data_IF_151214479541
#
_entry.id   IF_151214479541
#
_cell.length_a   1.000
_cell.length_b   1.000
_cell.length_c   1.000
_cell.angle_alpha   90.00
_cell.angle_beta   90.00
_cell.angle_gamma   90.00
#
_symmetry.space_group_name_H-M   'P 1'
#
loop_
_entity.id
_entity.type
_entity.pdbx_description
1 polymer ?
2 polymer ?
3 non-polymer ?
4 non-polymer ?
5 water ?
#
# COMPACT_ATOMS: atom_id res chain seq x y z
N UNK A 3 8.23 17.29 22.19
CA UNK A 3 8.27 16.53 20.94
C UNK A 3 7.88 15.07 21.04
N UNK A 4 7.49 14.48 19.92
CA UNK A 4 7.11 13.06 19.95
C UNK A 4 8.30 12.15 20.18
N UNK A 5 8.02 11.00 20.78
CA UNK A 5 9.05 9.98 21.00
C UNK A 5 9.47 9.39 19.66
N UNK A 6 10.75 9.20 19.41
CA UNK A 6 11.14 8.63 18.12
C UNK A 6 10.84 7.14 18.06
N UNK A 7 10.86 6.61 16.85
CA UNK A 7 10.60 5.20 16.62
C UNK A 7 11.50 4.70 15.49
N UNK A 8 11.82 3.38 15.54
CA UNK A 8 12.57 2.67 14.52
C UNK A 8 11.87 1.37 14.14
N UNK A 9 11.97 1.00 12.87
CA UNK A 9 11.39 -0.25 12.44
C UNK A 9 12.00 -1.42 13.21
N UNK A 10 11.18 -2.42 13.52
CA UNK A 10 11.62 -3.65 14.22
C UNK A 10 12.35 -4.60 13.29
N UNK A 11 12.15 -4.44 11.98
CA UNK A 11 12.78 -5.33 11.02
C UNK A 11 13.39 -4.46 9.93
N UNK A 12 14.48 -4.97 9.30
CA UNK A 12 15.09 -4.32 8.12
C UNK A 12 15.45 -2.84 8.39
N UNK A 13 15.82 -2.54 9.64
CA UNK A 13 15.95 -1.16 10.08
C UNK A 13 16.99 -0.43 9.26
N UNK A 14 18.10 -1.11 8.95
CA UNK A 14 19.31 -0.44 8.46
C UNK A 14 19.65 -0.83 7.03
N UNK A 15 18.71 -1.40 6.29
CA UNK A 15 19.02 -1.90 4.96
C UNK A 15 19.69 -0.83 4.08
N UNK A 16 19.11 0.38 4.07
CA UNK A 16 19.63 1.40 3.20
C UNK A 16 21.03 1.86 3.62
N UNK A 17 21.41 1.77 4.90
CA UNK A 17 22.84 2.07 5.18
C UNK A 17 23.76 0.93 4.80
N UNK A 18 23.20 -0.24 4.48
CA UNK A 18 23.99 -1.38 3.94
C UNK A 18 23.90 -1.46 2.44
N UNK A 19 23.78 -0.32 1.77
CA UNK A 19 23.77 -0.27 0.33
C UNK A 19 24.66 0.90 -0.11
N UNK A 20 25.14 0.88 -1.35
CA UNK A 20 25.77 2.08 -1.91
C UNK A 20 24.76 3.21 -1.91
N UNK A 21 25.25 4.43 -1.80
CA UNK A 21 24.34 5.58 -1.75
C UNK A 21 23.38 5.59 -2.94
N UNK A 22 23.87 5.23 -4.13
CA UNK A 22 22.99 5.34 -5.29
C UNK A 22 21.80 4.38 -5.24
N UNK A 23 21.84 3.38 -4.37
CA UNK A 23 20.68 2.50 -4.23
C UNK A 23 19.42 3.31 -3.86
N UNK A 24 19.58 4.23 -2.90
CA UNK A 24 18.42 4.98 -2.41
C UNK A 24 18.42 6.42 -2.82
N UNK A 25 19.55 6.93 -3.34
CA UNK A 25 19.66 8.36 -3.69
C UNK A 25 19.14 8.51 -5.12
N UNK A 26 17.83 8.30 -5.26
CA UNK A 26 17.19 8.17 -6.57
C UNK A 26 17.29 9.45 -7.39
N UNK A 27 17.54 10.60 -6.75
CA UNK A 27 17.70 11.83 -7.56
C UNK A 27 18.93 11.81 -8.46
N UNK A 28 19.92 10.97 -8.17
CA UNK A 28 21.10 10.85 -9.03
C UNK A 28 20.97 9.77 -10.11
N UNK A 29 19.84 9.06 -10.15
CA UNK A 29 19.70 7.93 -11.04
C UNK A 29 19.73 8.35 -12.50
N UNK A 30 20.51 7.62 -13.28
CA UNK A 30 20.62 7.84 -14.72
C UNK A 30 19.74 6.81 -15.40
N UNK A 31 18.69 7.30 -16.06
CA UNK A 31 17.71 6.37 -16.62
C UNK A 31 18.26 5.65 -17.83
N UNK A 32 17.99 4.35 -17.93
CA UNK A 32 18.29 3.60 -19.16
C UNK A 32 17.04 3.65 -20.05
N UNK A 33 17.13 4.42 -21.13
CA UNK A 33 15.99 4.56 -22.05
C UNK A 33 16.06 3.55 -23.20
N UNK A 34 14.95 2.88 -23.42
CA UNK A 34 14.79 1.98 -24.55
C UNK A 34 14.23 2.71 -25.74
N UNK A 35 13.69 1.94 -26.68
CA UNK A 35 13.21 2.48 -27.94
C UNK A 35 11.67 2.43 -27.98
N UNK A 36 11.06 3.63 -28.00
CA UNK A 36 9.60 3.71 -28.06
C UNK A 36 9.03 3.07 -29.31
N UNK A 37 9.79 3.07 -30.41
CA UNK A 37 9.27 2.49 -31.64
C UNK A 37 9.09 0.98 -31.54
N UNK A 38 9.59 0.35 -30.51
CA UNK A 38 9.38 -1.08 -30.33
C UNK A 38 7.94 -1.42 -29.93
N UNK A 39 7.13 -0.42 -29.52
CA UNK A 39 5.81 -0.67 -28.89
C UNK A 39 4.71 -0.01 -29.70
N UNK A 40 3.55 -0.69 -29.75
CA UNK A 40 2.34 -0.11 -30.31
C UNK A 40 1.18 -0.33 -29.33
N UNK A 41 0.36 0.70 -29.14
CA UNK A 41 -0.79 0.53 -28.24
C UNK A 41 -1.83 -0.43 -28.82
N UNK A 42 -2.56 -1.12 -27.92
CA UNK A 42 -3.64 -2.03 -28.29
C UNK A 42 -4.99 -1.55 -27.75
N UNK A 43 -5.07 -1.26 -26.45
CA UNK A 43 -6.36 -0.88 -25.91
C UNK A 43 -6.18 -0.22 -24.54
N UNK A 44 -7.00 0.76 -24.24
CA UNK A 44 -6.81 1.49 -23.02
C UNK A 44 -7.39 0.67 -21.87
N UNK A 45 -6.65 0.62 -20.75
CA UNK A 45 -7.07 -0.11 -19.58
C UNK A 45 -7.56 0.81 -18.49
N UNK A 46 -7.03 2.01 -18.37
CA UNK A 46 -7.44 2.86 -17.26
C UNK A 46 -6.68 4.17 -17.28
N UNK A 47 -7.09 5.05 -16.39
CA UNK A 47 -6.48 6.36 -16.28
C UNK A 47 -6.08 6.56 -14.82
N UNK A 48 -4.91 7.14 -14.60
CA UNK A 48 -4.51 7.59 -13.29
C UNK A 48 -4.51 9.11 -13.22
N UNK A 49 -4.32 9.61 -11.99
CA UNK A 49 -4.19 11.05 -11.80
C UNK A 49 -3.02 11.58 -12.61
N UNK A 50 -1.97 10.77 -12.77
CA UNK A 50 -0.81 11.22 -13.52
C UNK A 50 -0.42 10.24 -14.63
N UNK A 51 -1.35 9.41 -15.10
CA UNK A 51 -0.97 8.37 -16.04
C UNK A 51 -2.15 7.93 -16.91
N UNK A 52 -1.83 7.38 -18.08
CA UNK A 52 -2.81 6.72 -18.92
C UNK A 52 -2.27 5.33 -19.16
N UNK A 53 -3.10 4.31 -18.96
CA UNK A 53 -2.59 2.93 -18.92
C UNK A 53 -3.19 2.12 -20.05
N UNK A 54 -2.31 1.46 -20.86
CA UNK A 54 -2.75 0.74 -22.04
C UNK A 54 -2.19 -0.68 -22.08
N UNK A 55 -2.98 -1.60 -22.61
CA UNK A 55 -2.40 -2.81 -23.12
C UNK A 55 -1.68 -2.45 -24.44
N UNK A 56 -0.52 -3.06 -24.66
CA UNK A 56 0.30 -2.72 -25.82
C UNK A 56 1.00 -3.98 -26.29
N UNK A 57 1.72 -3.87 -27.41
CA UNK A 57 2.49 -5.01 -27.92
C UNK A 57 3.87 -4.52 -28.31
N UNK A 58 4.86 -5.37 -28.07
CA UNK A 58 6.21 -5.14 -28.57
C UNK A 58 6.21 -5.69 -29.99
N UNK A 59 6.29 -4.81 -30.98
CA UNK A 59 6.17 -5.29 -32.35
C UNK A 59 7.45 -5.92 -32.84
N UNK A 60 8.53 -5.91 -32.06
CA UNK A 60 9.73 -6.62 -32.48
C UNK A 60 9.65 -8.10 -32.14
N UNK A 61 8.86 -8.49 -31.13
CA UNK A 61 8.89 -9.89 -30.69
C UNK A 61 7.53 -10.39 -30.26
N UNK A 62 6.46 -9.65 -30.54
CA UNK A 62 5.06 -10.04 -30.29
C UNK A 62 4.69 -10.12 -28.80
N UNK A 63 5.54 -9.69 -27.89
CA UNK A 63 5.20 -9.81 -26.47
C UNK A 63 4.11 -8.79 -26.08
N UNK A 64 3.03 -9.28 -25.44
CA UNK A 64 2.02 -8.41 -24.84
C UNK A 64 2.58 -7.75 -23.59
N UNK A 65 2.41 -6.43 -23.47
CA UNK A 65 2.92 -5.64 -22.33
C UNK A 65 1.84 -4.63 -21.95
N UNK A 66 2.11 -3.89 -20.85
CA UNK A 66 1.30 -2.73 -20.48
C UNK A 66 2.19 -1.52 -20.51
N UNK A 67 1.68 -0.44 -21.10
CA UNK A 67 2.41 0.84 -21.22
C UNK A 67 1.71 1.85 -20.32
N UNK A 68 2.46 2.48 -19.43
CA UNK A 68 1.91 3.48 -18.51
C UNK A 68 2.55 4.79 -18.92
N UNK A 69 1.76 5.61 -19.64
CA UNK A 69 2.23 6.89 -20.16
C UNK A 69 2.07 7.93 -19.06
N UNK A 70 3.13 8.65 -18.73
CA UNK A 70 3.15 9.48 -17.54
C UNK A 70 2.83 10.91 -17.92
N UNK A 71 1.90 11.49 -17.19
CA UNK A 71 1.59 12.90 -17.35
C UNK A 71 2.62 13.76 -16.62
N UNK A 72 2.70 15.06 -16.96
CA UNK A 72 3.75 15.91 -16.38
C UNK A 72 3.73 15.95 -14.85
N UNK A 73 4.68 15.25 -14.25
CA UNK A 73 4.96 15.36 -12.82
C UNK A 73 6.45 15.65 -12.71
N UNK A 74 6.86 16.04 -11.51
CA UNK A 74 8.27 16.32 -11.27
C UNK A 74 9.10 15.10 -11.63
N UNK A 75 10.20 15.34 -12.36
CA UNK A 75 11.13 14.28 -12.72
C UNK A 75 11.60 13.54 -11.48
N UNK A 76 11.69 14.25 -10.35
CA UNK A 76 12.16 13.63 -9.12
C UNK A 76 11.26 12.46 -8.72
N UNK A 77 9.95 12.63 -8.84
CA UNK A 77 8.99 11.57 -8.52
C UNK A 77 9.08 10.43 -9.52
N UNK A 78 9.28 10.76 -10.80
CA UNK A 78 9.45 9.69 -11.78
C UNK A 78 10.70 8.86 -11.49
N UNK A 79 11.83 9.52 -11.15
CA UNK A 79 13.03 8.74 -10.88
C UNK A 79 12.84 7.87 -9.64
N UNK A 80 12.13 8.40 -8.63
CA UNK A 80 11.87 7.59 -7.44
C UNK A 80 11.12 6.33 -7.81
N UNK A 81 10.08 6.48 -8.61
CA UNK A 81 9.31 5.29 -8.98
C UNK A 81 10.15 4.33 -9.84
N UNK A 82 10.94 4.84 -10.82
CA UNK A 82 11.83 3.98 -11.60
C UNK A 82 12.79 3.24 -10.69
N UNK A 83 13.49 3.98 -9.80
CA UNK A 83 14.53 3.34 -9.02
C UNK A 83 13.96 2.25 -8.16
N UNK A 84 12.81 2.53 -7.53
CA UNK A 84 12.19 1.54 -6.68
C UNK A 84 11.79 0.31 -7.51
N UNK A 85 11.18 0.52 -8.70
CA UNK A 85 10.82 -0.62 -9.54
C UNK A 85 12.03 -1.43 -9.95
N UNK A 86 13.16 -0.74 -10.23
CA UNK A 86 14.38 -1.50 -10.61
C UNK A 86 14.96 -2.23 -9.41
N UNK A 87 14.94 -1.59 -8.20
CA UNK A 87 15.46 -2.26 -7.03
C UNK A 87 14.62 -3.47 -6.65
N UNK A 88 13.33 -3.43 -6.91
CA UNK A 88 12.46 -4.54 -6.50
C UNK A 88 12.21 -5.56 -7.59
N UNK A 89 12.72 -5.33 -8.81
CA UNK A 89 12.36 -6.16 -9.95
C UNK A 89 12.76 -7.61 -9.68
N UNK A 90 11.81 -8.54 -9.95
CA UNK A 90 12.07 -9.93 -9.72
C UNK A 90 11.46 -10.44 -8.42
N UNK A 91 11.19 -9.56 -7.47
CA UNK A 91 10.58 -10.02 -6.23
C UNK A 91 9.23 -10.64 -6.42
N UNK A 92 8.84 -11.51 -5.49
CA UNK A 92 7.55 -12.23 -5.65
C UNK A 92 6.37 -11.27 -5.70
N UNK A 93 5.55 -11.41 -6.74
CA UNK A 93 4.32 -10.65 -6.91
C UNK A 93 4.54 -9.13 -7.01
N UNK A 94 5.77 -8.69 -7.32
CA UNK A 94 6.00 -7.27 -7.58
C UNK A 94 5.89 -7.08 -9.10
N UNK A 95 5.08 -6.11 -9.53
CA UNK A 95 4.94 -5.90 -10.99
C UNK A 95 6.29 -5.65 -11.64
N UNK A 96 6.52 -6.31 -12.81
CA UNK A 96 7.86 -6.30 -13.40
C UNK A 96 8.04 -5.20 -14.44
N UNK A 97 8.96 -4.29 -14.19
CA UNK A 97 9.26 -3.22 -15.14
C UNK A 97 10.08 -3.82 -16.26
N UNK A 98 9.56 -3.68 -17.50
CA UNK A 98 10.23 -4.25 -18.67
C UNK A 98 11.04 -3.25 -19.42
N UNK A 99 10.60 -2.00 -19.47
CA UNK A 99 11.28 -1.01 -20.30
C UNK A 99 10.86 0.39 -19.87
N UNK A 100 11.62 1.39 -20.35
CA UNK A 100 11.35 2.78 -20.00
C UNK A 100 11.64 3.53 -21.29
N UNK A 101 10.66 4.24 -21.81
CA UNK A 101 10.80 4.87 -23.13
C UNK A 101 10.25 6.29 -23.08
N UNK A 102 10.53 7.05 -24.14
CA UNK A 102 10.12 8.43 -24.20
C UNK A 102 9.95 8.81 -25.67
N UNK A 103 8.93 9.59 -25.95
CA UNK A 103 8.76 10.11 -27.30
C UNK A 103 9.85 11.13 -27.60
N UNK A 104 10.61 10.96 -28.69
CA UNK A 104 11.72 11.89 -28.97
C UNK A 104 11.29 13.33 -29.28
N UNK A 105 10.02 13.54 -29.64
CA UNK A 105 9.51 14.85 -30.00
C UNK A 105 8.82 15.50 -28.81
N UNK A 106 7.79 14.84 -28.24
CA UNK A 106 7.07 15.43 -27.10
C UNK A 106 7.75 15.22 -25.76
N UNK A 107 8.71 14.30 -25.68
CA UNK A 107 9.42 13.98 -24.44
C UNK A 107 8.52 13.38 -23.37
N UNK A 108 7.31 12.98 -23.72
CA UNK A 108 6.48 12.24 -22.77
C UNK A 108 7.07 10.87 -22.48
N UNK A 109 7.37 10.55 -21.21
CA UNK A 109 7.90 9.23 -20.87
C UNK A 109 6.79 8.23 -20.62
N UNK A 110 7.19 6.96 -20.67
CA UNK A 110 6.29 5.85 -20.39
C UNK A 110 7.07 4.72 -19.75
N UNK A 111 6.40 4.04 -18.83
CA UNK A 111 6.95 2.84 -18.24
C UNK A 111 6.30 1.63 -18.87
N UNK A 112 7.07 0.61 -19.17
CA UNK A 112 6.53 -0.59 -19.82
C UNK A 112 6.64 -1.75 -18.85
N UNK A 113 5.53 -2.47 -18.66
CA UNK A 113 5.48 -3.53 -17.64
C UNK A 113 4.98 -4.82 -18.26
N UNK A 114 5.24 -5.91 -17.53
CA UNK A 114 4.50 -7.14 -17.87
C UNK A 114 2.99 -6.89 -17.79
N UNK A 115 2.23 -7.68 -18.57
CA UNK A 115 0.79 -7.50 -18.64
C UNK A 115 0.09 -8.34 -17.59
N UNK A 116 -1.00 -7.82 -17.02
CA UNK A 116 -1.84 -8.63 -16.15
C UNK A 116 -3.29 -8.45 -16.56
N UNK A 117 -4.05 -9.54 -16.60
CA UNK A 117 -5.45 -9.52 -17.00
C UNK A 117 -6.30 -9.44 -15.74
N UNK A 118 -6.45 -8.22 -15.20
CA UNK A 118 -7.07 -8.05 -13.88
C UNK A 118 -8.58 -8.24 -13.88
N UNK A 119 -9.06 -9.03 -12.90
CA UNK A 119 -10.48 -9.32 -12.76
C UNK A 119 -11.23 -8.08 -12.24
N UNK A 120 -12.48 -7.92 -12.68
CA UNK A 120 -13.33 -6.93 -12.05
C UNK A 120 -13.39 -7.17 -10.55
N UNK A 121 -13.04 -6.17 -9.75
CA UNK A 121 -13.07 -6.40 -8.32
C UNK A 121 -14.48 -6.63 -7.80
N UNK A 122 -15.51 -6.41 -8.63
CA UNK A 122 -16.87 -6.81 -8.27
C UNK A 122 -17.07 -8.30 -8.52
N UNK A 123 -16.69 -8.78 -9.72
CA UNK A 123 -16.67 -10.21 -9.94
C UNK A 123 -15.79 -10.89 -8.90
N UNK A 124 -14.66 -10.26 -8.59
CA UNK A 124 -13.69 -10.90 -7.72
C UNK A 124 -14.28 -11.18 -6.35
N UNK A 125 -14.93 -10.17 -5.74
CA UNK A 125 -15.57 -10.34 -4.43
C UNK A 125 -16.66 -11.41 -4.42
N UNK A 126 -17.45 -11.53 -5.50
CA UNK A 126 -18.52 -12.53 -5.50
C UNK A 126 -17.96 -13.95 -5.42
N UNK A 127 -16.75 -14.16 -5.87
CA UNK A 127 -16.32 -15.51 -6.14
C UNK A 127 -15.26 -16.01 -5.18
N UNK A 128 -14.63 -15.15 -4.40
CA UNK A 128 -13.53 -15.66 -3.60
C UNK A 128 -14.05 -16.47 -2.44
N UNK A 129 -13.42 -17.62 -2.23
CA UNK A 129 -13.72 -18.48 -1.11
C UNK A 129 -12.81 -18.11 0.04
N UNK A 130 -13.04 -18.74 1.19
CA UNK A 130 -12.14 -18.60 2.36
C UNK A 130 -10.69 -18.93 1.97
N UNK A 131 -10.50 -20.11 1.35
CA UNK A 131 -9.15 -20.49 0.91
C UNK A 131 -8.57 -19.43 -0.02
N UNK A 132 -9.37 -18.88 -0.95
CA UNK A 132 -8.80 -17.91 -1.89
C UNK A 132 -8.26 -16.69 -1.17
N UNK A 133 -9.03 -16.18 -0.20
CA UNK A 133 -8.57 -15.00 0.54
C UNK A 133 -7.25 -15.30 1.25
N UNK A 134 -7.15 -16.46 1.88
CA UNK A 134 -5.89 -16.82 2.54
C UNK A 134 -4.74 -16.88 1.53
N UNK A 135 -4.97 -17.53 0.39
CA UNK A 135 -3.94 -17.63 -0.66
C UNK A 135 -3.48 -16.25 -1.13
N UNK A 136 -4.43 -15.38 -1.49
CA UNK A 136 -4.02 -14.09 -2.02
C UNK A 136 -3.41 -13.23 -0.93
N UNK A 137 -3.92 -13.34 0.31
CA UNK A 137 -3.25 -12.60 1.38
C UNK A 137 -1.81 -13.04 1.55
N UNK A 138 -1.54 -14.33 1.43
CA UNK A 138 -0.14 -14.76 1.55
C UNK A 138 0.68 -14.25 0.39
N UNK A 139 0.08 -14.17 -0.78
CA UNK A 139 0.83 -13.67 -1.92
C UNK A 139 1.16 -12.20 -1.78
N UNK A 140 0.27 -11.41 -1.17
CA UNK A 140 0.58 -10.01 -0.91
C UNK A 140 1.66 -9.89 0.12
N UNK A 141 1.61 -10.73 1.17
CA UNK A 141 2.66 -10.73 2.19
C UNK A 141 4.03 -11.01 1.61
N UNK A 142 4.10 -11.94 0.65
CA UNK A 142 5.40 -12.22 0.00
C UNK A 142 5.95 -10.95 -0.63
N UNK A 143 5.09 -10.19 -1.33
CA UNK A 143 5.56 -8.96 -1.97
C UNK A 143 5.96 -7.92 -0.93
N UNK A 144 5.17 -7.76 0.13
CA UNK A 144 5.52 -6.77 1.14
C UNK A 144 6.78 -7.16 1.91
N UNK A 145 6.92 -8.41 2.32
CA UNK A 145 8.17 -8.79 2.98
C UNK A 145 9.35 -8.51 2.06
N UNK A 146 9.19 -8.80 0.78
CA UNK A 146 10.31 -8.55 -0.13
C UNK A 146 10.62 -7.07 -0.22
N UNK A 147 9.60 -6.26 -0.48
CA UNK A 147 9.73 -4.81 -0.54
C UNK A 147 10.39 -4.24 0.72
N UNK A 148 9.86 -4.59 1.88
CA UNK A 148 10.43 -4.16 3.16
C UNK A 148 11.87 -4.61 3.33
N UNK A 149 12.18 -5.85 2.95
CA UNK A 149 13.56 -6.36 3.10
C UNK A 149 14.54 -5.60 2.24
N UNK A 150 14.04 -4.88 1.23
CA UNK A 150 14.90 -4.06 0.36
C UNK A 150 14.78 -2.59 0.70
N UNK A 151 14.29 -2.30 1.93
CA UNK A 151 14.35 -0.94 2.45
C UNK A 151 13.29 -0.03 1.90
N UNK A 152 12.20 -0.57 1.36
CA UNK A 152 11.18 0.29 0.72
C UNK A 152 9.84 0.07 1.40
N UNK A 153 9.07 1.16 1.62
CA UNK A 153 7.67 1.01 2.04
C UNK A 153 6.77 1.39 0.86
N UNK A 154 5.70 0.60 0.65
CA UNK A 154 4.85 0.90 -0.51
C UNK A 154 3.99 2.15 -0.31
N UNK A 155 3.36 2.26 0.87
CA UNK A 155 2.60 3.44 1.31
C UNK A 155 1.28 3.63 0.59
N UNK A 156 0.85 2.68 -0.28
CA UNK A 156 -0.44 2.89 -0.90
C UNK A 156 -1.09 1.54 -1.14
N UNK A 157 -1.00 0.66 -0.16
CA UNK A 157 -1.63 -0.66 -0.27
C UNK A 157 -3.15 -0.52 -0.16
N UNK A 158 -3.86 -1.04 -1.14
CA UNK A 158 -5.33 -0.94 -1.24
C UNK A 158 -5.75 -1.82 -2.41
N UNK A 159 -7.02 -2.18 -2.49
CA UNK A 159 -7.46 -3.09 -3.54
C UNK A 159 -7.09 -2.61 -4.91
N UNK A 160 -7.21 -1.30 -5.20
CA UNK A 160 -6.96 -0.87 -6.57
C UNK A 160 -5.51 -1.10 -6.99
N UNK A 161 -4.62 -1.26 -6.02
CA UNK A 161 -3.19 -1.42 -6.34
C UNK A 161 -2.76 -2.87 -6.20
N UNK A 162 -3.71 -3.80 -6.07
CA UNK A 162 -3.41 -5.21 -6.02
C UNK A 162 -4.14 -5.82 -7.22
N UNK A 163 -3.41 -6.11 -8.30
CA UNK A 163 -4.02 -6.71 -9.47
C UNK A 163 -4.16 -8.20 -9.23
N UNK A 164 -5.39 -8.71 -9.35
CA UNK A 164 -5.62 -10.13 -9.18
C UNK A 164 -6.25 -10.64 -10.45
N UNK A 165 -5.58 -11.57 -11.09
CA UNK A 165 -6.13 -12.25 -12.25
C UNK A 165 -6.57 -13.61 -11.71
N UNK A 166 -7.85 -13.66 -11.25
CA UNK A 166 -8.30 -14.81 -10.48
C UNK A 166 -8.39 -16.07 -11.34
N UNK A 167 -8.66 -15.91 -12.63
CA UNK A 167 -8.61 -17.05 -13.54
C UNK A 167 -7.22 -17.68 -13.57
N UNK A 168 -6.17 -16.86 -13.51
CA UNK A 168 -4.80 -17.36 -13.49
C UNK A 168 -4.19 -17.41 -12.09
N UNK A 169 -5.00 -17.16 -11.06
CA UNK A 169 -4.53 -17.23 -9.66
C UNK A 169 -3.23 -16.45 -9.52
N UNK A 170 -3.24 -15.27 -10.09
CA UNK A 170 -2.00 -14.49 -10.30
C UNK A 170 -2.20 -13.16 -9.66
N UNK A 171 -1.22 -12.69 -8.91
CA UNK A 171 -1.37 -11.43 -8.19
C UNK A 171 -0.14 -10.56 -8.39
N UNK A 172 -0.36 -9.24 -8.54
CA UNK A 172 0.74 -8.30 -8.59
C UNK A 172 0.43 -7.05 -7.78
N UNK A 173 1.40 -6.61 -6.97
CA UNK A 173 1.32 -5.31 -6.34
C UNK A 173 1.86 -4.25 -7.30
N UNK A 174 1.02 -3.26 -7.64
CA UNK A 174 1.32 -2.24 -8.65
C UNK A 174 1.34 -0.86 -7.97
N UNK A 175 1.55 0.19 -8.77
CA UNK A 175 1.45 1.59 -8.38
C UNK A 175 2.44 1.90 -7.25
N UNK A 176 3.71 1.89 -7.65
CA UNK A 176 4.81 2.20 -6.76
C UNK A 176 5.13 3.69 -6.74
N UNK A 177 4.21 4.54 -7.23
CA UNK A 177 4.44 5.98 -7.29
C UNK A 177 4.47 6.70 -5.95
N UNK A 178 3.91 6.10 -4.89
CA UNK A 178 3.99 6.70 -3.55
C UNK A 178 5.05 6.04 -2.68
N UNK A 179 5.74 5.01 -3.20
CA UNK A 179 6.65 4.27 -2.33
C UNK A 179 7.88 5.12 -1.98
N UNK A 180 8.52 4.75 -0.84
CA UNK A 180 9.69 5.52 -0.41
C UNK A 180 10.69 4.62 0.27
N UNK A 181 11.94 5.08 0.32
CA UNK A 181 12.98 4.40 1.02
C UNK A 181 12.90 4.70 2.52
N UNK A 182 13.07 3.64 3.32
CA UNK A 182 13.00 3.78 4.79
C UNK A 182 14.40 4.11 5.33
N UNK A 183 14.51 5.27 6.01
CA UNK A 183 15.76 5.66 6.64
C UNK A 183 15.42 5.89 8.10
N UNK A 184 16.03 5.16 9.01
CA UNK A 184 15.56 5.24 10.41
C UNK A 184 15.77 6.64 11.02
N UNK A 185 14.74 7.10 11.73
CA UNK A 185 14.76 8.45 12.28
C UNK A 185 14.17 9.50 11.36
N UNK A 186 13.97 9.20 10.08
CA UNK A 186 13.49 10.22 9.16
C UNK A 186 11.99 10.48 9.40
N UNK A 187 11.60 11.74 9.32
CA UNK A 187 10.20 12.14 9.37
C UNK A 187 9.61 12.23 7.97
N UNK A 188 8.58 11.44 7.71
CA UNK A 188 7.98 11.33 6.40
C UNK A 188 6.68 12.11 6.28
N UNK A 189 6.31 12.39 5.03
CA UNK A 189 5.04 13.05 4.76
C UNK A 189 3.90 12.13 5.15
N UNK A 190 2.94 12.64 5.93
CA UNK A 190 1.83 11.76 6.29
C UNK A 190 0.69 11.81 5.29
N UNK A 191 0.80 12.61 4.24
CA UNK A 191 -0.22 12.71 3.20
C UNK A 191 0.06 11.66 2.13
N UNK A 192 -0.04 10.42 2.56
CA UNK A 192 0.10 9.27 1.71
C UNK A 192 -1.05 8.31 1.98
N UNK A 193 -1.10 7.24 1.18
CA UNK A 193 -2.18 6.26 1.15
C UNK A 193 -3.55 6.86 0.88
N UNK A 194 -4.48 6.01 0.59
CA UNK A 194 -5.85 6.48 0.41
C UNK A 194 -6.51 6.54 1.77
N UNK A 195 -7.44 7.48 1.93
CA UNK A 195 -8.07 7.73 3.26
C UNK A 195 -8.45 6.43 3.98
N UNK A 196 -9.18 5.52 3.29
CA UNK A 196 -9.71 4.35 4.00
C UNK A 196 -8.65 3.40 4.47
N UNK A 197 -7.43 3.53 3.97
CA UNK A 197 -6.33 2.62 4.27
C UNK A 197 -5.22 3.30 5.07
N UNK A 198 -5.42 4.55 5.46
CA UNK A 198 -4.39 5.28 6.19
C UNK A 198 -4.26 4.71 7.61
N UNK A 199 -3.04 4.43 8.04
CA UNK A 199 -2.84 4.00 9.42
C UNK A 199 -3.05 5.13 10.42
N UNK A 200 -3.35 4.78 11.68
CA UNK A 200 -3.47 5.81 12.73
C UNK A 200 -2.27 6.76 12.79
N UNK A 201 -1.06 6.27 12.50
CA UNK A 201 0.09 7.17 12.60
C UNK A 201 -0.09 8.35 11.64
N UNK A 202 -0.63 8.09 10.44
CA UNK A 202 -0.85 9.17 9.48
C UNK A 202 -1.93 10.12 9.99
N UNK A 203 -2.99 9.56 10.57
CA UNK A 203 -4.13 10.35 11.01
C UNK A 203 -3.82 11.21 12.25
N UNK A 204 -2.81 10.85 13.04
CA UNK A 204 -2.40 11.69 14.18
C UNK A 204 -1.14 12.47 13.88
N UNK A 205 -0.67 12.42 12.63
CA UNK A 205 0.51 13.22 12.21
C UNK A 205 1.78 12.74 12.92
N UNK A 206 1.94 11.43 13.06
CA UNK A 206 3.18 10.86 13.57
C UNK A 206 4.08 10.50 12.39
N UNK A 207 5.15 11.26 12.22
CA UNK A 207 5.86 11.22 10.94
C UNK A 207 6.96 10.20 10.89
N UNK A 208 7.39 9.64 12.02
CA UNK A 208 8.50 8.67 12.03
C UNK A 208 7.98 7.24 11.88
N UNK A 209 7.20 7.04 10.83
CA UNK A 209 6.60 5.74 10.55
C UNK A 209 7.52 4.86 9.70
N UNK A 210 7.07 3.63 9.44
CA UNK A 210 7.97 2.69 8.74
C UNK A 210 7.13 1.67 7.96
N UNK A 211 7.76 0.56 7.60
CA UNK A 211 7.12 -0.52 6.85
C UNK A 211 5.79 -0.95 7.44
N UNK A 212 5.66 -0.82 8.77
CA UNK A 212 4.42 -1.28 9.44
C UNK A 212 3.19 -0.48 9.01
N UNK A 213 3.34 0.68 8.36
CA UNK A 213 2.19 1.34 7.75
C UNK A 213 1.50 0.41 6.78
N UNK A 214 2.30 -0.30 5.96
CA UNK A 214 1.71 -1.16 4.94
C UNK A 214 0.93 -2.30 5.58
N UNK A 215 1.32 -2.72 6.78
CA UNK A 215 0.64 -3.81 7.43
C UNK A 215 -0.73 -3.37 7.98
N UNK A 216 -0.85 -2.09 8.38
CA UNK A 216 -2.18 -1.57 8.73
C UNK A 216 -3.09 -1.60 7.48
N UNK A 217 -2.57 -1.09 6.34
CA UNK A 217 -3.36 -1.10 5.13
C UNK A 217 -3.80 -2.52 4.78
N UNK A 218 -2.86 -3.48 4.87
CA UNK A 218 -3.18 -4.88 4.57
C UNK A 218 -4.31 -5.38 5.47
N UNK A 219 -4.26 -5.04 6.75
CA UNK A 219 -5.35 -5.42 7.64
C UNK A 219 -6.68 -4.82 7.25
N UNK A 220 -6.69 -3.58 6.78
CA UNK A 220 -7.93 -3.01 6.27
C UNK A 220 -8.49 -3.79 5.08
N UNK A 221 -7.59 -4.23 4.20
CA UNK A 221 -8.00 -5.08 3.08
C UNK A 221 -8.55 -6.42 3.58
N UNK A 222 -7.85 -7.05 4.53
CA UNK A 222 -8.31 -8.34 5.04
C UNK A 222 -9.70 -8.22 5.67
N UNK A 223 -9.91 -7.19 6.51
CA UNK A 223 -11.23 -7.01 7.12
C UNK A 223 -12.32 -6.79 6.07
N UNK A 224 -12.05 -5.97 5.05
CA UNK A 224 -13.06 -5.78 4.01
C UNK A 224 -13.38 -7.08 3.30
N UNK A 225 -12.37 -7.93 3.07
CA UNK A 225 -12.65 -9.17 2.32
C UNK A 225 -13.40 -10.18 3.17
N UNK A 226 -12.92 -10.44 4.40
CA UNK A 226 -13.61 -11.48 5.19
C UNK A 226 -14.97 -11.02 5.70
N UNK A 227 -15.19 -9.72 5.85
CA UNK A 227 -16.49 -9.26 6.36
C UNK A 227 -17.41 -8.77 5.24
N UNK A 228 -16.92 -8.75 4.01
CA UNK A 228 -17.66 -8.26 2.85
C UNK A 228 -18.23 -6.88 3.10
N UNK A 229 -17.34 -5.97 3.50
CA UNK A 229 -17.68 -4.58 3.79
C UNK A 229 -16.57 -3.72 3.23
N UNK A 230 -16.82 -3.01 2.14
CA UNK A 230 -15.76 -2.30 1.43
C UNK A 230 -16.09 -0.82 1.33
N UNK A 231 -15.24 0.09 1.85
CA UNK A 231 -14.07 -0.20 2.70
C UNK A 231 -14.56 -0.54 4.10
N UNK A 232 -13.66 -1.16 4.92
CA UNK A 232 -14.10 -1.52 6.26
C UNK A 232 -14.28 -0.29 7.13
N UNK A 233 -13.31 0.63 7.09
CA UNK A 233 -13.35 1.90 7.85
C UNK A 233 -13.67 3.01 6.88
N UNK A 234 -14.91 3.48 6.90
CA UNK A 234 -15.45 4.35 5.84
C UNK A 234 -15.59 5.80 6.35
N UNK A 235 -14.46 6.48 6.48
CA UNK A 235 -14.51 7.87 6.98
C UNK A 235 -14.84 8.88 5.90
N UNK A 236 -15.44 10.01 6.34
CA UNK A 236 -15.79 11.09 5.42
C UNK A 236 -14.61 12.03 5.13
N UNK A 237 -13.63 12.01 6.01
CA UNK A 237 -12.46 12.91 5.95
C UNK A 237 -11.40 12.29 6.86
N UNK A 238 -10.19 12.89 6.92
CA UNK A 238 -9.16 12.23 7.72
C UNK A 238 -9.44 12.24 9.22
N UNK A 239 -10.28 13.16 9.73
CA UNK A 239 -10.58 13.10 11.16
C UNK A 239 -11.61 12.01 11.43
N UNK A 240 -12.72 12.05 10.68
CA UNK A 240 -13.72 10.98 10.75
C UNK A 240 -13.09 9.60 10.56
N UNK A 241 -12.04 9.50 9.72
CA UNK A 241 -11.41 8.21 9.51
C UNK A 241 -10.87 7.64 10.83
N UNK A 242 -10.26 8.48 11.66
CA UNK A 242 -9.81 7.99 12.96
C UNK A 242 -10.99 7.76 13.92
N UNK A 243 -12.05 8.55 13.82
CA UNK A 243 -13.27 8.24 14.59
C UNK A 243 -13.82 6.85 14.24
N UNK A 244 -13.89 6.54 12.94
CA UNK A 244 -14.39 5.23 12.53
C UNK A 244 -13.50 4.11 13.09
N UNK A 245 -12.18 4.31 13.05
CA UNK A 245 -11.27 3.32 13.61
C UNK A 245 -11.50 3.19 15.11
N UNK A 246 -11.64 4.33 15.81
CA UNK A 246 -11.78 4.33 17.27
C UNK A 246 -13.09 3.68 17.69
N UNK A 247 -14.10 3.70 16.83
CA UNK A 247 -15.37 3.03 17.16
C UNK A 247 -15.29 1.51 17.05
N UNK A 248 -14.20 0.98 16.50
CA UNK A 248 -13.96 -0.45 16.44
C UNK A 248 -12.87 -0.85 17.44
N UNK A 249 -11.68 -0.22 17.34
CA UNK A 249 -10.59 -0.53 18.23
C UNK A 249 -10.77 0.07 19.63
N UNK A 250 -11.68 1.05 19.78
CA UNK A 250 -11.86 1.72 21.06
C UNK A 250 -10.93 2.90 21.27
N UNK A 251 -11.36 3.81 22.17
CA UNK A 251 -10.49 4.95 22.46
C UNK A 251 -9.42 4.64 23.47
N UNK A 252 -9.64 3.68 24.39
CA UNK A 252 -8.63 3.48 25.43
C UNK A 252 -7.26 3.19 24.83
N UNK A 253 -7.22 2.33 23.82
CA UNK A 253 -5.95 1.96 23.25
C UNK A 253 -5.40 3.08 22.38
N UNK A 254 -6.32 3.88 21.79
CA UNK A 254 -5.86 5.02 21.01
C UNK A 254 -5.11 6.01 21.91
N UNK A 255 -5.70 6.36 23.05
CA UNK A 255 -5.02 7.28 23.94
C UNK A 255 -3.78 6.68 24.58
N UNK A 256 -3.74 5.35 24.77
CA UNK A 256 -2.49 4.75 25.23
C UNK A 256 -1.38 4.93 24.18
N UNK A 257 -1.74 4.80 22.91
CA UNK A 257 -0.78 4.96 21.81
C UNK A 257 -0.28 6.41 21.74
N UNK A 258 -1.19 7.36 21.77
CA UNK A 258 -0.83 8.78 21.79
C UNK A 258 0.10 9.09 22.97
N UNK A 259 -0.21 8.56 24.16
CA UNK A 259 0.62 8.85 25.33
C UNK A 259 2.00 8.22 25.16
N UNK A 260 2.03 7.00 24.64
CA UNK A 260 3.30 6.28 24.54
C UNK A 260 4.27 7.05 23.65
N UNK A 261 3.79 7.63 22.56
CA UNK A 261 4.67 8.33 21.62
C UNK A 261 4.68 9.85 21.85
N UNK A 262 4.06 10.33 22.94
CA UNK A 262 4.00 11.76 23.25
C UNK A 262 3.45 12.53 22.06
N UNK A 263 2.41 11.98 21.45
CA UNK A 263 1.74 12.61 20.32
C UNK A 263 0.78 13.71 20.76
N UNK A 264 0.81 14.85 20.07
CA UNK A 264 -0.07 15.97 20.41
C UNK A 264 -1.20 16.08 19.39
N UNK A 265 -2.45 15.94 19.84
CA UNK A 265 -3.59 16.15 18.95
C UNK A 265 -4.14 17.56 19.12
N UNK A 266 -4.70 18.10 18.05
CA UNK A 266 -5.56 19.28 18.15
C UNK A 266 -6.58 19.07 19.27
N UNK A 267 -6.76 20.04 20.17
CA UNK A 267 -7.80 19.86 21.20
C UNK A 267 -9.17 19.54 20.62
N UNK A 268 -9.55 20.14 19.48
CA UNK A 268 -10.89 19.88 18.95
C UNK A 268 -10.98 18.48 18.39
N UNK A 269 -9.86 17.96 17.89
CA UNK A 269 -9.81 16.56 17.44
C UNK A 269 -10.04 15.64 18.63
N UNK A 270 -9.34 15.93 19.73
CA UNK A 270 -9.57 15.20 20.96
C UNK A 270 -11.03 15.25 21.39
N UNK A 271 -11.66 16.42 21.24
CA UNK A 271 -13.08 16.54 21.58
C UNK A 271 -13.97 15.63 20.75
N UNK A 272 -13.72 15.51 19.43
CA UNK A 272 -14.65 14.71 18.63
C UNK A 272 -14.38 13.22 18.75
N UNK A 273 -13.19 12.83 19.21
CA UNK A 273 -12.90 11.40 19.35
C UNK A 273 -13.72 10.77 20.45
N UNK A 274 -13.97 11.51 21.52
CA UNK A 274 -14.89 11.02 22.56
C UNK A 274 -14.32 9.79 23.26
N UNK A 275 -15.22 8.84 23.55
CA UNK A 275 -14.92 7.64 24.30
C UNK A 275 -15.74 6.54 23.67
N UNK A 276 -15.07 5.47 23.22
CA UNK A 276 -15.72 4.38 22.53
C UNK A 276 -15.14 3.08 23.05
N UNK A 277 -16.01 2.14 23.36
CA UNK A 277 -15.53 0.82 23.74
C UNK A 277 -15.00 0.08 22.53
N UNK A 278 -14.02 -0.78 22.79
CA UNK A 278 -13.53 -1.71 21.78
C UNK A 278 -14.63 -2.65 21.40
N UNK A 279 -14.80 -2.87 20.10
CA UNK A 279 -15.83 -3.79 19.63
C UNK A 279 -15.15 -5.10 19.23
N UNK A 280 -15.60 -6.23 19.78
CA UNK A 280 -14.97 -7.50 19.43
C UNK A 280 -15.14 -7.81 17.94
N UNK A 281 -14.11 -8.41 17.32
CA UNK A 281 -14.17 -8.69 15.87
C UNK A 281 -15.36 -9.60 15.50
N UNK A 282 -15.76 -10.50 16.40
CA UNK A 282 -16.92 -11.36 16.19
C UNK A 282 -18.19 -10.56 15.88
N UNK A 283 -18.26 -9.29 16.30
CA UNK A 283 -19.49 -8.54 16.06
C UNK A 283 -19.68 -8.17 14.59
N UNK A 284 -18.66 -8.38 13.77
CA UNK A 284 -18.77 -8.04 12.35
C UNK A 284 -19.17 -9.23 11.49
N UNK A 285 -19.30 -10.39 12.08
CA UNK A 285 -19.74 -11.60 11.40
C UNK A 285 -21.25 -11.60 11.23
N UNK A 286 -21.69 -11.90 10.02
CA UNK A 286 -23.11 -11.89 9.64
C UNK A 286 -23.37 -13.13 8.76
N UNK A 287 -24.63 -13.42 8.52
CA UNK A 287 -25.01 -14.58 7.69
C UNK A 287 -24.25 -14.60 6.37
N UNK A 288 -24.18 -13.45 5.71
CA UNK A 288 -23.59 -13.32 4.39
C UNK A 288 -22.07 -13.40 4.36
N UNK A 289 -21.37 -13.25 5.48
CA UNK A 289 -19.91 -13.34 5.43
C UNK A 289 -19.33 -14.45 6.28
N UNK A 290 -20.15 -15.24 6.97
CA UNK A 290 -19.57 -16.15 7.97
C UNK A 290 -18.75 -17.26 7.36
N UNK A 291 -18.99 -17.60 6.08
CA UNK A 291 -18.15 -18.63 5.44
C UNK A 291 -16.72 -18.19 5.21
N UNK A 292 -16.40 -16.89 5.38
CA UNK A 292 -15.04 -16.38 5.20
C UNK A 292 -14.35 -16.15 6.53
N UNK A 293 -15.05 -16.32 7.63
CA UNK A 293 -14.49 -15.99 8.94
C UNK A 293 -14.20 -17.28 9.71
N UNK A 294 -13.09 -17.29 10.44
CA UNK A 294 -12.68 -18.38 11.30
C UNK A 294 -12.01 -17.74 12.52
N UNK A 295 -11.81 -18.51 13.60
CA UNK A 295 -11.05 -17.96 14.73
C UNK A 295 -9.67 -17.49 14.30
N UNK A 296 -9.03 -18.25 13.39
CA UNK A 296 -7.67 -17.87 12.94
C UNK A 296 -7.71 -16.56 12.19
N UNK A 297 -8.71 -16.37 11.35
CA UNK A 297 -8.78 -15.10 10.61
C UNK A 297 -8.91 -13.94 11.58
N UNK A 298 -9.79 -14.07 12.57
CA UNK A 298 -9.98 -12.94 13.49
C UNK A 298 -8.73 -12.68 14.34
N UNK A 299 -8.05 -13.74 14.77
CA UNK A 299 -6.79 -13.55 15.51
C UNK A 299 -5.73 -12.86 14.65
N UNK A 300 -5.62 -13.28 13.38
CA UNK A 300 -4.69 -12.63 12.45
C UNK A 300 -5.06 -11.17 12.28
N UNK A 301 -6.33 -10.88 11.96
CA UNK A 301 -6.74 -9.49 11.80
C UNK A 301 -6.41 -8.64 13.02
N UNK A 302 -6.71 -9.16 14.19
CA UNK A 302 -6.49 -8.45 15.43
C UNK A 302 -5.02 -8.08 15.61
N UNK A 303 -4.13 -8.86 15.02
CA UNK A 303 -2.68 -8.64 15.16
C UNK A 303 -2.15 -7.74 14.06
N UNK A 304 -2.97 -7.42 13.04
CA UNK A 304 -2.59 -6.38 12.10
C UNK A 304 -3.10 -5.01 12.50
N UNK A 305 -4.40 -4.95 12.87
CA UNK A 305 -5.09 -3.67 13.09
C UNK A 305 -4.88 -3.24 14.54
N UNK A 306 -3.66 -2.76 14.81
CA UNK A 306 -3.27 -2.25 16.10
C UNK A 306 -2.87 -0.81 15.93
N UNK A 307 -3.24 0.05 16.89
CA UNK A 307 -2.81 1.44 16.81
C UNK A 307 -1.30 1.54 16.79
N UNK A 308 -0.65 0.89 17.73
CA UNK A 308 0.80 1.02 17.84
C UNK A 308 1.45 0.29 16.68
N UNK A 309 2.05 1.06 15.78
CA UNK A 309 2.70 0.46 14.63
C UNK A 309 3.76 -0.55 15.00
N UNK A 310 4.46 -0.36 16.14
CA UNK A 310 5.51 -1.34 16.51
C UNK A 310 4.88 -2.67 16.92
N UNK A 311 3.59 -2.67 17.33
CA UNK A 311 2.99 -3.89 17.84
C UNK A 311 2.32 -4.72 16.75
N UNK A 312 2.26 -4.19 15.54
CA UNK A 312 1.68 -4.95 14.44
C UNK A 312 2.61 -6.08 14.00
N UNK A 313 2.01 -7.17 13.49
CA UNK A 313 2.87 -8.18 12.88
C UNK A 313 3.69 -7.56 11.75
N UNK A 314 4.95 -8.00 11.66
CA UNK A 314 5.67 -7.72 10.40
C UNK A 314 5.14 -8.65 9.30
N UNK A 315 5.47 -8.38 8.04
CA UNK A 315 5.02 -9.29 6.99
C UNK A 315 5.54 -10.71 7.19
N UNK A 316 6.82 -10.85 7.58
CA UNK A 316 7.38 -12.17 7.87
C UNK A 316 6.68 -12.88 9.02
N UNK A 317 6.36 -12.16 10.11
CA UNK A 317 5.61 -12.77 11.22
C UNK A 317 4.23 -13.19 10.72
N UNK A 318 3.59 -12.29 9.99
CA UNK A 318 2.25 -12.60 9.41
C UNK A 318 2.27 -13.92 8.62
N UNK A 319 3.33 -14.18 7.81
CA UNK A 319 3.37 -15.40 7.01
C UNK A 319 3.42 -16.66 7.88
N UNK A 320 3.79 -16.53 9.16
CA UNK A 320 3.83 -17.67 10.07
C UNK A 320 2.52 -17.91 10.79
N UNK A 321 1.53 -17.07 10.57
CA UNK A 321 0.28 -17.17 11.36
C UNK A 321 -0.52 -18.43 10.96
N UNK A 322 -1.20 -19.08 11.92
CA UNK A 322 -2.01 -20.28 11.59
C UNK A 322 -3.07 -20.06 10.56
N UNK A 323 -3.53 -18.82 10.35
CA UNK A 323 -4.45 -18.54 9.25
C UNK A 323 -3.93 -19.07 7.93
N UNK A 324 -2.61 -19.15 7.73
CA UNK A 324 -2.06 -19.61 6.44
C UNK A 324 -1.65 -21.08 6.40
N UNK A 325 -1.88 -21.85 7.46
CA UNK A 325 -1.44 -23.26 7.44
C UNK A 325 -2.03 -24.06 6.27
N UNK A 326 -3.29 -23.81 5.92
CA UNK A 326 -3.93 -24.56 4.84
C UNK A 326 -3.32 -24.22 3.47
N UNK A 327 -2.66 -23.08 3.33
CA UNK A 327 -2.10 -22.75 2.04
C UNK A 327 -0.74 -23.38 1.87
N UNK A 328 0.11 -23.27 2.88
CA UNK A 328 1.52 -23.60 2.64
C UNK A 328 1.93 -25.01 3.05
N UNK A 329 1.23 -25.63 3.98
CA UNK A 329 1.59 -26.97 4.40
C UNK A 329 0.39 -27.89 4.27
N UNK B 2 -5.67 9.08 -3.48
CA UNK B 2 -6.04 10.10 -2.51
C UNK B 2 -4.92 11.11 -2.28
N UNK B 3 -3.66 10.70 -2.52
CA UNK B 3 -2.48 11.53 -2.25
C UNK B 3 -1.48 11.38 -3.41
N UNK B 4 -0.32 12.04 -3.30
CA UNK B 4 0.59 12.10 -4.45
C UNK B 4 2.05 11.74 -4.17
N UNK B 5 2.70 12.39 -3.20
CA UNK B 5 4.15 12.29 -3.07
C UNK B 5 4.54 12.34 -1.59
N UNK B 6 5.84 12.33 -1.34
CA UNK B 6 6.45 12.49 -0.01
C UNK B 6 7.24 13.79 0.04
N UNK B 7 6.59 14.85 0.51
CA UNK B 7 7.24 16.15 0.77
C UNK B 7 7.84 16.79 -0.48
N UNK C 2 -8.96 13.66 -23.89
CA UNK C 2 -8.82 14.90 -23.11
C UNK C 2 -9.62 14.97 -21.80
N UNK C 3 -10.95 15.01 -21.90
CA UNK C 3 -11.81 15.40 -20.78
C UNK C 3 -11.67 14.46 -19.58
N UNK C 4 -11.98 14.99 -18.40
CA UNK C 4 -11.90 14.25 -17.15
C UNK C 4 -13.21 13.50 -16.90
N UNK C 5 -13.11 12.18 -16.75
CA UNK C 5 -14.28 11.34 -16.49
C UNK C 5 -14.45 11.11 -14.99
N UNK C 6 -15.71 10.94 -14.59
CA UNK C 6 -16.04 10.69 -13.17
C UNK C 6 -17.47 10.17 -13.11
N UNK C 7 -17.63 8.91 -12.72
CA UNK C 7 -18.94 8.27 -12.52
C UNK C 7 -19.77 8.19 -13.81
N UNK D 2 -6.66 25.89 15.91
CA UNK D 2 -6.24 27.20 15.40
C UNK D 2 -5.52 28.12 16.40
N UNK D 3 -4.53 27.60 17.12
CA UNK D 3 -3.70 28.44 17.99
C UNK D 3 -2.39 27.70 18.27
N UNK D 4 -1.30 28.47 18.36
CA UNK D 4 0.04 27.92 18.53
C UNK D 4 0.49 28.10 19.98
N UNK D 5 0.53 27.00 20.73
CA UNK D 5 1.03 26.99 22.10
C UNK D 5 2.20 26.04 22.27
N UNK D 6 2.88 25.69 21.17
CA UNK D 6 3.89 24.63 21.18
C UNK D 6 5.02 24.95 22.15
N UNK D 7 5.76 23.91 22.51
CA UNK D 7 6.82 24.01 23.51
C UNK D 7 8.02 24.82 23.00
#
# INVERSE_FOLDING_TARGET
MSGPVPSRARVYTDVNTHRPREYWDYESHVVEWGNQDDYQLVRKLGRGKYSEVFEAINITNNEKVVVKILKPVKKKKIKREIKILENLRGGPNIITLADIVKDPVSRTPALVFEHVNNTDFKQLYQTLTDYDIRFYMYEILKALDYCHSMGIMHRDVKPHNVMIDHEHRKLRLIDWGLAEFYHPGQEYNVRVASRYFKGPELLVDYQMYDYSLDMWSLGCMLASMIFRKEPFFHGHDNYDQLVRIAKVLGTEDLYDYIDKYNIELDPRFNDILGRHSRKRWERFVHSENQHLVSPEALDFLDKLLRYDHQSRLTAREAMEHPYFYTVVKDQARMGSSSMPGGSTPVSSANMMSGISSVPTPSPLGPLAGSPVIAAANPLGMPVPAAAGAQQ
XDDDDDK
XDDDDDK
XDDDDDK
#
